data_IF_962602521963
#
_entry.id   IF_962602521963
#
_cell.length_a   1.000
_cell.length_b   1.000
_cell.length_c   1.000
_cell.angle_alpha   90.00
_cell.angle_beta   90.00
_cell.angle_gamma   90.00
#
_symmetry.space_group_name_H-M   'P 1'
#
loop_
_entity.id
_entity.type
_entity.pdbx_description
1 polymer ?
#
# COMPACT_ATOMS: atom_id res chain seq x y z
N UNK A 1 -48.82 -54.82 -34.13
CA UNK A 1 -49.21 -53.25 -33.29
C UNK A 1 -47.92 -53.02 -32.48
N UNK A 2 -47.84 -51.73 -32.79
CA UNK A 2 -46.67 -50.89 -31.78
C UNK A 2 -47.12 -50.71 -30.51
N UNK A 3 -45.91 -51.03 -29.75
CA UNK A 3 -46.05 -51.31 -28.15
C UNK A 3 -44.65 -50.50 -27.26
N UNK A 4 -45.35 -50.23 -26.21
CA UNK A 4 -44.05 -49.38 -26.09
C UNK A 4 -44.14 -49.53 -24.24
N UNK A 5 -42.75 -50.02 -24.02
CA UNK A 5 -41.94 -50.14 -22.64
C UNK A 5 -41.83 -49.27 -21.96
N UNK A 6 -42.26 -49.04 -20.46
CA UNK A 6 -41.83 -48.19 -19.82
C UNK A 6 -41.32 -48.73 -18.38
N UNK A 7 -40.55 -48.04 -17.43
CA UNK A 7 -40.04 -48.27 -16.43
C UNK A 7 -41.19 -49.00 -15.53
N UNK A 8 -41.57 -49.91 -14.41
CA UNK A 8 -42.18 -50.54 -13.92
C UNK A 8 -42.32 -49.34 -12.33
N UNK A 9 -40.80 -48.51 -12.01
CA UNK A 9 -40.99 -48.13 -11.03
C UNK A 9 -41.17 -46.21 -11.08
N UNK A 10 -40.80 -45.89 -12.08
CA UNK A 10 -40.39 -44.31 -12.64
C UNK A 10 -41.77 -44.22 -13.75
N UNK A 11 -42.14 -45.08 -14.62
CA UNK A 11 -43.13 -45.08 -15.70
C UNK A 11 -42.05 -44.18 -17.12
N UNK A 12 -40.41 -44.20 -16.77
CA UNK A 12 -39.45 -44.05 -17.41
C UNK A 12 -39.90 -44.28 -19.01
N UNK A 13 -40.07 -43.59 -20.12
CA UNK A 13 -40.35 -44.83 -21.40
C UNK A 13 -38.72 -45.71 -21.71
N UNK A 14 -38.64 -46.71 -21.88
CA UNK A 14 -37.60 -47.40 -22.10
C UNK A 14 -37.40 -47.71 -23.88
N UNK A 15 -38.49 -48.80 -24.27
CA UNK A 15 -37.99 -48.94 -25.62
C UNK A 15 -39.55 -49.07 -26.54
N UNK A 16 -39.42 -49.05 -27.88
CA UNK A 16 -40.76 -49.48 -28.20
C UNK A 16 -40.47 -50.66 -29.27
N UNK A 17 -41.27 -51.29 -29.52
CA UNK A 17 -41.47 -52.91 -30.25
C UNK A 17 -42.12 -53.01 -30.47
N UNK A 18 -42.35 -54.38 -31.85
CA UNK A 18 -43.65 -54.66 -32.12
C UNK A 18 -44.08 -55.54 -30.90
N UNK A 19 -45.48 -55.60 -30.86
CA UNK A 19 -46.20 -56.77 -30.38
C UNK A 19 -46.06 -57.90 -30.74
N UNK A 20 -46.41 -59.39 -30.01
CA UNK A 20 -45.97 -60.48 -31.07
C UNK A 20 -47.52 -60.71 -30.62
N UNK A 21 -48.38 -61.32 -31.78
CA UNK A 21 -49.34 -61.98 -32.25
C UNK A 21 -49.57 -62.95 -30.93
N UNK A 22 -50.78 -63.24 -30.38
CA UNK A 22 -51.32 -64.14 -29.21
C UNK A 22 -51.13 -65.91 -29.96
N UNK A 23 -50.41 -66.64 -29.86
CA UNK A 23 -50.78 -68.07 -30.48
C UNK A 23 -51.71 -68.62 -30.22
N UNK A 24 -52.52 -68.22 -29.40
CA UNK A 24 -53.88 -68.63 -28.56
C UNK A 24 -54.79 -68.37 -29.60
N UNK A 25 -54.66 -66.96 -29.96
CA UNK A 25 -55.59 -65.79 -30.67
C UNK A 25 -55.20 -64.96 -31.60
N UNK A 26 -55.50 -65.35 -32.70
CA UNK A 26 -54.86 -64.62 -33.85
C UNK A 26 -55.17 -63.15 -34.04
N UNK A 27 -56.07 -62.56 -33.39
CA UNK A 27 -57.12 -61.53 -33.72
C UNK A 27 -56.51 -60.75 -32.34
N UNK A 28 -55.63 -61.61 -31.73
CA UNK A 28 -55.43 -60.45 -30.35
C UNK A 28 -53.54 -60.81 -30.19
N UNK A 29 -53.21 -59.02 -29.99
CA UNK A 29 -51.72 -58.78 -29.69
C UNK A 29 -51.71 -59.19 -27.88
N UNK A 30 -50.56 -59.51 -28.02
CA UNK A 30 -49.50 -59.52 -26.30
C UNK A 30 -49.44 -58.17 -26.03
N UNK A 31 -49.83 -57.73 -25.30
CA UNK A 31 -48.66 -56.20 -24.13
C UNK A 31 -48.49 -57.12 -22.78
N UNK A 32 -46.96 -56.84 -22.81
CA UNK A 32 -46.79 -57.38 -21.59
C UNK A 32 -46.81 -56.42 -20.59
N UNK A 33 -46.56 -56.60 -19.15
CA UNK A 33 -46.40 -55.92 -18.23
C UNK A 33 -45.83 -54.54 -18.53
N UNK A 34 -46.09 -53.99 -17.80
CA UNK A 34 -45.37 -52.41 -18.73
C UNK A 34 -44.98 -51.96 -19.50
N UNK A 35 -46.00 -52.00 -20.32
CA UNK A 35 -46.01 -51.97 -21.85
C UNK A 35 -47.62 -51.40 -21.86
N UNK A 36 -47.63 -50.33 -22.88
CA UNK A 36 -48.72 -50.30 -23.57
C UNK A 36 -48.50 -49.87 -24.87
N UNK A 37 -49.96 -49.81 -25.84
CA UNK A 37 -50.47 -49.16 -27.38
C UNK A 37 -50.75 -47.88 -27.05
N UNK A 38 -50.76 -47.03 -26.09
CA UNK A 38 -50.88 -45.70 -25.72
C UNK A 38 -49.93 -45.02 -26.72
N UNK A 39 -49.94 -44.35 -28.09
CA UNK A 39 -49.06 -43.59 -28.71
C UNK A 39 -48.49 -42.63 -28.01
N UNK A 40 -46.51 -42.70 -28.31
CA UNK A 40 -46.06 -41.91 -27.64
C UNK A 40 -46.34 -40.17 -27.98
N UNK A 41 -46.01 -39.29 -27.15
CA UNK A 41 -46.55 -37.60 -27.62
C UNK A 41 -45.13 -37.30 -28.48
N UNK A 42 -45.38 -36.63 -28.97
CA UNK A 42 -44.09 -35.95 -30.01
C UNK A 42 -43.43 -34.96 -28.88
N UNK A 43 -42.35 -35.26 -29.06
CA UNK A 43 -41.36 -34.90 -27.80
C UNK A 43 -40.53 -33.35 -28.31
N UNK A 44 -39.73 -32.42 -27.72
CA UNK A 44 -39.18 -31.84 -27.27
C UNK A 44 -37.63 -32.06 -27.21
N UNK A 45 -36.67 -31.40 -27.59
CA UNK A 45 -35.45 -31.61 -27.28
C UNK A 45 -35.00 -31.83 -25.95
N UNK A 46 -35.60 -30.77 -24.88
CA UNK A 46 -35.31 -31.21 -23.51
C UNK A 46 -36.77 -31.69 -22.66
N UNK A 47 -37.13 -33.11 -23.41
CA UNK A 47 -38.29 -33.69 -22.84
C UNK A 47 -38.32 -35.68 -22.97
N UNK A 48 -38.24 -36.20 -21.96
CA UNK A 48 -38.81 -37.44 -22.25
C UNK A 48 -39.64 -38.03 -21.55
N UNK A 49 -40.63 -39.23 -21.89
CA UNK A 49 -41.71 -39.50 -21.42
C UNK A 49 -41.86 -40.13 -20.57
N UNK A 50 -42.82 -40.38 -19.55
CA UNK A 50 -43.31 -41.01 -18.80
C UNK A 50 -44.76 -41.56 -18.58
N UNK A 51 -45.16 -42.96 -18.06
CA UNK A 51 -46.58 -43.36 -18.10
C UNK A 51 -46.87 -43.36 -16.50
N UNK A 52 -47.32 -42.30 -16.49
CA UNK A 52 -48.33 -42.18 -15.25
C UNK A 52 -49.56 -42.21 -15.33
N UNK A 53 -50.42 -42.89 -14.70
CA UNK A 53 -51.84 -42.82 -14.03
C UNK A 53 -52.71 -43.17 -15.88
N UNK A 54 -52.22 -44.17 -16.27
CA UNK A 54 -52.60 -44.82 -17.53
C UNK A 54 -52.62 -43.74 -18.20
N UNK A 55 -51.45 -42.80 -18.78
CA UNK A 55 -51.50 -41.88 -19.64
C UNK A 55 -50.07 -41.50 -19.99
N UNK A 56 -49.08 -41.43 -20.91
CA UNK A 56 -48.02 -40.48 -21.21
C UNK A 56 -47.77 -39.00 -20.80
N UNK A 57 -47.06 -38.54 -19.92
CA UNK A 57 -46.62 -37.30 -19.90
C UNK A 57 -45.05 -37.24 -19.81
N UNK A 58 -44.86 -35.61 -20.19
CA UNK A 58 -43.46 -35.76 -20.95
C UNK A 58 -43.17 -34.60 -19.22
N UNK A 59 -41.61 -34.97 -19.19
CA UNK A 59 -41.25 -34.01 -18.04
C UNK A 59 -39.85 -33.73 -19.02
N UNK A 60 -39.56 -33.01 -18.31
CA UNK A 60 -38.08 -32.11 -17.98
C UNK A 60 -36.54 -33.63 -18.36
N UNK A 61 -35.75 -33.29 -19.62
CA UNK A 61 -34.78 -34.08 -19.38
C UNK A 61 -33.57 -33.16 -19.93
N UNK A 62 -32.68 -33.32 -19.36
CA UNK A 62 -30.96 -32.52 -19.27
C UNK A 62 -30.38 -33.56 -19.43
N UNK A 63 -30.51 -34.76 -19.70
CA UNK A 63 -29.02 -35.08 -19.34
C UNK A 63 -28.23 -35.02 -20.88
N UNK A 64 -27.20 -35.13 -20.59
CA UNK A 64 -26.03 -35.12 -21.32
C UNK A 64 -25.32 -33.58 -21.70
N UNK A 65 -26.15 -32.38 -20.66
CA UNK A 65 -26.10 -31.33 -21.05
C UNK A 65 -25.27 -30.61 -19.70
N UNK A 66 -24.11 -30.01 -20.14
CA UNK A 66 -23.60 -29.11 -19.70
C UNK A 66 -24.27 -27.99 -18.52
N UNK A 67 -23.86 -28.22 -17.81
CA UNK A 67 -25.18 -27.63 -16.52
C UNK A 67 -23.93 -27.00 -15.58
N UNK A 68 -24.37 -26.21 -14.53
CA UNK A 68 -23.23 -25.09 -14.12
C UNK A 68 -24.25 -24.97 -12.43
N UNK A 69 -23.81 -25.49 -11.52
CA UNK A 69 -24.13 -25.51 -9.96
C UNK A 69 -24.21 -24.29 -9.77
N UNK A 70 -25.13 -24.04 -9.39
CA UNK A 70 -25.59 -22.18 -8.88
C UNK A 70 -24.96 -21.96 -7.86
N UNK A 71 -24.55 -22.76 -6.72
CA UNK A 71 -23.79 -22.70 -5.58
C UNK A 71 -22.25 -21.61 -5.86
N UNK A 72 -21.55 -22.26 -6.97
CA UNK A 72 -20.08 -21.92 -7.28
C UNK A 72 -19.85 -22.00 -8.49
N UNK A 73 -20.70 -22.01 -9.46
CA UNK A 73 -20.54 -22.17 -11.04
C UNK A 73 -19.90 -23.49 -11.54
N UNK A 74 -19.95 -24.46 -10.44
CA UNK A 74 -18.73 -25.31 -11.38
C UNK A 74 -19.51 -26.12 -12.06
N UNK A 75 -19.12 -27.29 -13.07
CA UNK A 75 -19.43 -27.82 -14.32
C UNK A 75 -20.00 -29.04 -13.14
N UNK A 76 -21.65 -29.75 -14.09
CA UNK A 76 -22.24 -31.00 -13.40
C UNK A 76 -23.10 -31.65 -14.59
N UNK A 77 -23.85 -32.04 -13.90
CA UNK A 77 -24.56 -32.70 -14.92
C UNK A 77 -25.70 -33.37 -14.08
N UNK A 78 -26.89 -33.58 -15.44
CA UNK A 78 -28.21 -34.57 -14.41
C UNK A 78 -28.08 -36.01 -15.49
N UNK A 79 -27.93 -36.53 -14.77
CA UNK A 79 -27.85 -38.24 -15.09
C UNK A 79 -29.13 -38.78 -15.16
N UNK A 80 -30.26 -38.69 -14.57
CA UNK A 80 -32.02 -38.67 -14.75
C UNK A 80 -32.63 -37.97 -15.38
N UNK A 81 -33.68 -38.70 -16.44
CA UNK A 81 -34.82 -37.85 -16.63
C UNK A 81 -35.53 -37.41 -15.89
N UNK A 82 -36.81 -36.40 -15.73
CA UNK A 82 -37.60 -36.03 -14.70
C UNK A 82 -37.59 -34.88 -13.99
N UNK A 83 -36.76 -34.34 -13.84
CA UNK A 83 -36.07 -33.26 -13.15
C UNK A 83 -35.17 -31.76 -13.72
N UNK A 84 -35.75 -30.49 -13.53
CA UNK A 84 -35.12 -29.74 -14.15
C UNK A 84 -34.01 -29.23 -13.03
N UNK A 85 -32.95 -28.36 -14.25
CA UNK A 85 -32.06 -27.81 -13.70
C UNK A 85 -32.21 -26.94 -12.03
N UNK A 86 -32.48 -26.05 -12.24
CA UNK A 86 -33.39 -25.42 -11.13
C UNK A 86 -33.83 -26.30 -9.58
N UNK A 87 -34.08 -27.20 -9.87
CA UNK A 87 -34.46 -28.25 -9.02
C UNK A 87 -33.39 -29.03 -8.09
N UNK A 88 -32.14 -29.39 -9.14
CA UNK A 88 -31.11 -29.52 -8.70
C UNK A 88 -29.97 -28.55 -8.00
N UNK A 89 -29.99 -27.50 -7.92
CA UNK A 89 -29.72 -26.19 -7.72
C UNK A 89 -28.55 -25.73 -9.00
N UNK A 90 -28.87 -26.35 -10.34
CA UNK A 90 -28.27 -26.12 -11.44
C UNK A 90 -28.72 -25.23 -12.48
N UNK A 91 -27.94 -24.81 -13.09
CA UNK A 91 -28.47 -23.40 -14.34
C UNK A 91 -27.60 -24.09 -15.17
N UNK A 92 -28.60 -23.43 -16.89
CA UNK A 92 -27.67 -23.71 -18.28
C UNK A 92 -26.89 -22.24 -18.20
N UNK A 93 -26.72 -21.67 -17.55
CA UNK A 93 -25.82 -20.00 -17.40
C UNK A 93 -24.61 -20.64 -16.15
N UNK A 94 -23.44 -20.32 -17.62
CA UNK A 94 -21.83 -20.58 -17.45
C UNK A 94 -22.05 -19.32 -16.16
N UNK A 95 -21.15 -19.19 -14.59
CA UNK A 95 -20.93 -18.30 -14.03
C UNK A 95 -19.85 -17.27 -14.65
N UNK A 96 -20.49 -15.90 -15.09
CA UNK A 96 -19.39 -14.94 -15.75
C UNK A 96 -17.95 -15.34 -14.44
N UNK A 97 -17.69 -14.75 -13.56
CA UNK A 97 -16.41 -15.05 -12.72
C UNK A 97 -16.89 -15.04 -11.08
N UNK A 98 -15.67 -15.18 -10.88
CA UNK A 98 -15.99 -15.53 -9.04
C UNK A 98 -16.88 -14.40 -7.97
N UNK A 99 -17.11 -13.68 -9.04
CA UNK A 99 -17.48 -11.99 -8.57
C UNK A 99 -19.01 -11.92 -7.92
N UNK A 100 -19.77 -13.01 -8.78
CA UNK A 100 -20.95 -13.11 -8.92
C UNK A 100 -21.39 -14.11 -8.53
N UNK A 101 -22.64 -14.20 -7.40
CA UNK A 101 -23.59 -15.23 -6.96
C UNK A 101 -24.66 -15.28 -7.13
N UNK A 102 -25.52 -16.48 -7.00
CA UNK A 102 -26.21 -16.79 -7.35
C UNK A 102 -27.83 -16.71 -7.01
N UNK A 103 -28.44 -15.55 -7.87
CA UNK A 103 -29.89 -14.50 -6.51
C UNK A 103 -30.63 -14.25 -7.80
N UNK A 104 -32.16 -15.11 -7.26
CA UNK A 104 -33.42 -14.51 -8.16
C UNK A 104 -33.18 -14.88 -9.40
N UNK A 105 -32.61 -16.30 -9.94
CA UNK A 105 -32.60 -17.10 -11.05
C UNK A 105 -31.51 -16.06 -12.02
N UNK A 106 -30.67 -15.29 -11.63
CA UNK A 106 -29.71 -15.09 -12.29
C UNK A 106 -28.17 -14.90 -11.67
N UNK A 107 -27.25 -15.25 -12.43
CA UNK A 107 -25.88 -14.60 -11.47
C UNK A 107 -26.06 -13.25 -11.99
N UNK A 108 -25.54 -12.65 -10.19
CA UNK A 108 -25.68 -11.00 -10.08
C UNK A 108 -24.49 -10.51 -9.20
N UNK A 109 -23.71 -9.68 -9.45
CA UNK A 109 -22.79 -9.25 -9.14
C UNK A 109 -22.78 -9.29 -7.50
N UNK A 110 -22.19 -9.59 -6.69
CA UNK A 110 -21.68 -9.61 -5.33
C UNK A 110 -20.83 -8.37 -4.25
N UNK A 111 -21.55 -7.29 -4.55
CA UNK A 111 -21.14 -5.80 -3.87
C UNK A 111 -19.92 -6.48 -2.64
N UNK A 112 -20.18 -7.41 -1.91
CA UNK A 112 -19.25 -7.83 -1.09
C UNK A 112 -18.14 -8.20 -1.22
N UNK A 113 -18.37 -9.38 -2.20
CA UNK A 113 -16.91 -10.00 -2.72
C UNK A 113 -16.27 -8.92 -3.50
N UNK A 114 -16.70 -8.19 -4.40
CA UNK A 114 -15.33 -7.08 -5.08
C UNK A 114 -15.03 -6.12 -3.73
N UNK A 115 -15.77 -5.64 -2.61
CA UNK A 115 -14.76 -4.99 -1.87
C UNK A 115 -13.80 -5.56 -0.89
N UNK A 116 -14.11 -6.74 -0.79
CA UNK A 116 -13.23 -7.94 0.10
C UNK A 116 -12.02 -8.02 -1.01
N UNK A 117 -12.38 -7.88 -2.23
CA UNK A 117 -10.89 -8.41 -3.74
C UNK A 117 -10.16 -6.73 -3.38
N UNK A 118 -11.40 -6.13 -3.51
CA UNK A 118 -9.96 -4.64 -3.33
C UNK A 118 -9.45 -4.61 -2.01
N UNK A 119 -9.85 -4.96 -1.03
CA UNK A 119 -9.69 -5.16 0.13
C UNK A 119 -8.01 -5.54 0.23
N UNK A 120 -8.11 -7.18 -0.45
CA UNK A 120 -7.06 -8.43 -0.42
C UNK A 120 -5.66 -7.41 -1.24
N UNK A 121 -6.23 -6.89 -2.72
CA UNK A 121 -5.10 -5.91 -3.15
C UNK A 121 -4.88 -5.45 -2.83
N UNK A 122 -5.26 -4.37 -2.07
CA UNK A 122 -4.94 -3.29 -1.21
C UNK A 122 -3.83 -3.55 -0.06
N UNK A 123 -4.25 -4.67 0.55
CA UNK A 123 -3.53 -5.58 1.38
C UNK A 123 -2.05 -6.33 1.44
N UNK A 124 -2.19 -7.28 -0.01
CA UNK A 124 -1.18 -7.37 -0.51
C UNK A 124 -0.08 -6.92 -1.14
N UNK A 125 -0.80 -5.30 -2.09
CA UNK A 125 0.58 -4.58 -1.71
C UNK A 125 0.96 -3.50 -0.64
N UNK A 126 0.20 -3.75 0.53
CA UNK A 126 0.87 -2.96 1.52
C UNK A 126 1.94 -4.08 1.71
N UNK A 127 1.84 -5.52 2.29
CA UNK A 127 2.20 -6.49 2.23
C UNK A 127 3.32 -6.58 1.82
N UNK A 128 3.68 -6.57 0.39
CA UNK A 128 4.92 -6.09 -0.58
C UNK A 128 5.64 -5.07 -0.08
N UNK A 129 5.21 -3.57 -0.36
CA UNK A 129 5.90 -2.78 -0.01
C UNK A 129 6.80 -2.65 1.86
N UNK A 130 5.83 -3.09 2.70
CA UNK A 130 6.42 -2.97 4.04
C UNK A 130 7.29 -3.87 4.01
N UNK A 131 7.27 -5.60 3.31
CA UNK A 131 7.88 -6.36 3.12
C UNK A 131 9.62 -5.87 2.70
N UNK A 132 9.51 -5.10 1.73
CA UNK A 132 10.44 -4.39 0.87
C UNK A 132 11.12 -3.44 1.91
N UNK A 133 10.38 -2.54 2.36
CA UNK A 133 10.97 -1.78 3.52
C UNK A 133 11.76 -2.20 4.55
N UNK A 134 11.56 -3.41 5.07
CA UNK A 134 12.09 -4.14 6.06
C UNK A 134 13.10 -4.83 5.63
N UNK A 135 13.43 -5.39 4.81
CA UNK A 135 14.53 -5.90 3.70
C UNK A 135 15.43 -4.71 4.04
N UNK A 136 15.12 -3.77 3.13
CA UNK A 136 16.40 -2.90 3.46
C UNK A 136 17.01 -2.36 4.84
N UNK A 137 15.88 -2.13 5.81
CA UNK A 137 16.37 -1.98 6.73
C UNK A 137 17.22 -3.33 7.46
N UNK A 138 17.45 -4.82 7.63
CA UNK A 138 17.72 -5.72 8.10
C UNK A 138 18.98 -5.61 8.23
N UNK A 139 19.32 -6.28 9.78
CA UNK A 139 20.58 -5.87 10.45
C UNK A 139 21.15 -4.64 10.60
N UNK A 140 20.10 -3.35 10.16
CA UNK A 140 21.19 -1.83 10.64
C UNK A 140 20.75 -1.59 11.38
N UNK A 141 19.96 -2.08 12.68
CA UNK A 141 19.12 -1.06 13.98
C UNK A 141 20.33 -1.49 15.13
N UNK A 142 20.91 -2.58 15.18
CA UNK A 142 21.94 -2.39 15.96
C UNK A 142 23.65 -2.04 15.56
N UNK A 143 23.42 -1.51 13.91
CA UNK A 143 24.92 -0.77 14.02
C UNK A 143 24.26 0.59 13.65
N UNK A 144 23.24 1.18 13.92
CA UNK A 144 22.93 2.37 13.88
C UNK A 144 22.80 2.47 15.07
N UNK A 145 22.65 2.13 16.00
CA UNK A 145 22.68 2.25 17.22
C UNK A 145 24.03 2.45 17.95
N UNK A 146 24.71 1.65 17.56
CA UNK A 146 26.75 1.65 17.78
C UNK A 146 27.45 2.86 17.02
N UNK A 147 26.69 3.31 16.17
CA UNK A 147 27.53 4.40 15.25
C UNK A 147 28.51 3.69 14.01
N UNK A 148 27.88 2.71 13.99
CA UNK A 148 28.87 1.90 13.29
C UNK A 148 28.14 2.30 11.23
N UNK A 149 27.41 2.60 11.30
CA UNK A 149 27.12 3.50 9.76
C UNK A 149 27.16 4.43 9.41
N UNK A 150 27.35 4.02 7.95
CA UNK A 150 27.77 5.62 7.18
C UNK A 150 26.92 6.56 7.18
N UNK A 151 27.51 7.77 6.82
CA UNK A 151 26.30 8.91 6.99
C UNK A 151 25.12 8.20 5.97
N UNK A 152 25.54 8.14 4.69
CA UNK A 152 24.40 7.65 3.57
C UNK A 152 23.20 6.38 3.98
N UNK A 153 23.97 5.66 4.98
CA UNK A 153 23.36 4.35 5.55
C UNK A 153 22.37 4.65 6.32
N UNK A 154 23.02 5.24 7.46
CA UNK A 154 21.65 6.25 8.40
C UNK A 154 20.37 6.70 7.90
N UNK A 155 21.02 7.63 6.70
CA UNK A 155 19.85 8.38 5.85
C UNK A 155 18.90 7.66 5.89
N UNK A 156 19.17 5.98 4.93
CA UNK A 156 18.28 5.06 4.21
C UNK A 156 17.61 4.68 5.38
N UNK A 157 18.17 4.06 6.45
CA UNK A 157 17.82 3.43 7.45
C UNK A 157 16.49 3.74 8.03
N UNK A 158 16.70 5.46 8.12
CA UNK A 158 16.17 6.62 8.63
C UNK A 158 14.83 6.76 7.39
N UNK A 159 14.95 7.05 6.90
CA UNK A 159 14.24 6.82 5.43
C UNK A 159 13.03 5.97 5.02
N UNK A 160 14.00 4.89 5.66
CA UNK A 160 13.24 3.41 5.01
C UNK A 160 12.11 3.53 6.54
N UNK A 161 12.34 3.83 7.49
CA UNK A 161 11.94 3.72 8.91
C UNK A 161 10.08 4.63 9.00
N UNK A 162 10.42 5.59 8.27
CA UNK A 162 9.60 6.71 7.99
C UNK A 162 8.79 6.48 7.25
N UNK A 163 9.32 5.57 5.74
CA UNK A 163 8.18 5.03 5.04
C UNK A 163 7.51 4.03 5.06
N UNK A 164 8.03 2.80 6.07
CA UNK A 164 6.88 2.17 7.11
C UNK A 164 6.01 2.41 7.91
N UNK A 165 6.31 3.31 8.58
CA UNK A 165 5.49 4.28 9.38
C UNK A 165 3.91 5.12 8.66
N UNK A 166 4.68 5.57 7.54
CA UNK A 166 3.77 6.48 6.74
C UNK A 166 2.77 5.42 5.39
N UNK A 167 3.52 3.69 5.31
CA UNK A 167 2.53 2.76 4.49
C UNK A 167 1.34 2.38 5.93
N UNK A 168 1.74 2.48 7.58
CA UNK A 168 0.36 1.91 7.72
C UNK A 168 -0.23 3.10 8.19
N UNK A 169 0.23 3.89 8.13
CA UNK A 169 -0.79 5.46 8.06
C UNK A 169 -1.77 5.48 6.93
N UNK A 170 -1.30 5.00 6.12
CA UNK A 170 -1.91 5.28 4.12
C UNK A 170 -3.16 4.02 4.66
N UNK A 171 -3.00 2.81 5.76
CA UNK A 171 -4.13 2.00 5.79
C UNK A 171 -4.88 2.08 6.79
N UNK A 172 -4.84 3.10 7.48
CA UNK A 172 -5.42 3.58 8.56
C UNK A 172 -6.33 4.77 8.35
N UNK A 173 -6.08 4.77 7.16
CA UNK A 173 -7.13 6.03 6.31
C UNK A 173 -8.67 5.70 6.49
N UNK A 174 -9.54 6.76 6.33
CA UNK A 174 -11.08 6.06 5.87
C UNK A 174 -11.43 5.67 4.62
N UNK A 175 -10.83 6.21 3.76
CA UNK A 175 -10.94 5.76 2.53
C UNK A 175 -10.26 4.69 2.30
N UNK A 176 -9.54 3.65 2.61
CA UNK A 176 -8.88 2.55 2.57
C UNK A 176 -10.25 1.44 2.59
N UNK A 177 -10.42 0.50 1.85
CA UNK A 177 -9.24 0.23 0.52
C UNK A 177 -9.84 1.16 -0.77
N UNK A 178 -10.68 1.95 -0.92
CA UNK A 178 -10.98 2.37 -2.31
C UNK A 178 -9.70 3.23 -3.31
N UNK A 179 -9.54 4.35 -2.33
CA UNK A 179 -8.67 5.30 -2.73
C UNK A 179 -7.22 5.53 -1.95
N UNK A 180 -6.05 4.38 -1.79
CA UNK A 180 -5.41 4.23 -1.22
C UNK A 180 -4.10 5.24 -1.88
N UNK A 181 -3.76 6.37 -1.65
CA UNK A 181 -2.42 7.01 -1.91
C UNK A 181 -1.21 6.46 -0.90
N UNK A 182 0.05 5.67 -2.28
CA UNK A 182 0.88 4.77 -1.23
C UNK A 182 2.19 6.05 -0.99
N UNK A 183 3.07 5.83 -0.13
CA UNK A 183 3.88 6.79 0.06
C UNK A 183 5.00 6.52 -1.38
N UNK A 184 5.92 7.30 -1.56
CA UNK A 184 6.95 7.08 -3.04
C UNK A 184 8.25 6.62 -1.51
N UNK A 185 9.09 5.90 -2.69
CA UNK A 185 10.59 5.31 -2.58
C UNK A 185 10.88 6.59 -1.88
N UNK A 186 11.95 6.28 -0.54
CA UNK A 186 13.00 7.20 -0.53
C UNK A 186 13.58 7.73 -1.52
N UNK A 187 14.08 9.16 -1.38
CA UNK A 187 14.93 9.42 -2.60
C UNK A 187 16.29 8.97 -2.50
N UNK A 188 17.15 9.54 -3.56
CA UNK A 188 18.75 9.06 -3.68
C UNK A 188 18.95 9.89 -2.40
N UNK A 189 20.28 9.27 -2.24
CA UNK A 189 21.27 10.72 -0.66
C UNK A 189 21.95 12.24 -1.93
N UNK A 190 22.33 11.42 -2.40
CA UNK A 190 22.75 13.05 -3.36
C UNK A 190 21.35 14.03 -3.73
N UNK A 191 20.11 13.85 -3.70
CA UNK A 191 19.07 14.56 -4.19
C UNK A 191 18.92 14.68 -2.48
N UNK A 192 18.54 14.08 -1.81
CA UNK A 192 18.78 14.65 -0.44
C UNK A 192 19.54 15.19 0.26
N UNK A 193 20.90 15.00 0.18
CA UNK A 193 22.30 16.06 0.45
C UNK A 193 22.22 17.42 -0.48
N UNK A 194 21.78 17.41 -1.32
CA UNK A 194 22.08 18.59 -2.48
C UNK A 194 21.68 19.83 -1.79
N UNK A 195 20.40 20.73 -1.20
CA UNK A 195 20.33 21.42 -0.76
C UNK A 195 21.14 22.13 0.87
N UNK A 196 21.85 20.68 1.50
CA UNK A 196 22.42 21.21 2.70
C UNK A 196 23.92 21.41 1.95
N UNK A 197 24.86 20.39 0.75
CA UNK A 197 25.43 20.50 0.54
C UNK A 197 26.11 22.56 -0.16
N UNK A 198 24.91 22.63 -0.62
CA UNK A 198 24.37 23.99 -1.33
C UNK A 198 25.19 24.83 -0.28
N UNK A 199 24.48 24.69 0.67
CA UNK A 199 24.28 25.63 1.77
C UNK A 199 25.99 25.80 2.93
N UNK A 200 26.18 24.18 2.55
CA UNK A 200 27.73 23.93 3.15
C UNK A 200 28.60 25.23 2.22
N UNK A 201 28.61 24.88 1.25
CA UNK A 201 29.39 25.63 0.15
C UNK A 201 29.81 26.78 0.11
N UNK A 202 27.96 27.75 0.02
CA UNK A 202 28.01 28.89 0.33
C UNK A 202 29.05 29.78 1.57
N UNK A 203 28.66 28.36 2.74
CA UNK A 203 29.62 29.21 4.01
C UNK A 203 30.46 28.93 3.87
N UNK A 204 31.43 27.68 3.04
CA UNK A 204 32.57 27.61 3.53
C UNK A 204 33.18 28.51 2.10
N UNK A 205 32.51 29.54 1.33
CA UNK A 205 33.11 30.00 0.51
C UNK A 205 33.23 31.44 0.62
N UNK A 206 32.42 32.00 2.11
CA UNK A 206 32.28 32.79 2.59
C UNK A 206 33.67 32.69 3.78
N UNK A 207 33.51 31.54 4.61
CA UNK A 207 34.92 31.61 5.11
C UNK A 207 36.09 32.15 4.64
N UNK A 208 36.49 31.39 3.23
CA UNK A 208 37.37 31.12 2.83
C UNK A 208 38.30 32.82 2.37
N UNK A 209 36.96 33.68 1.80
CA UNK A 209 37.18 34.77 1.25
C UNK A 209 37.61 35.66 2.58
N UNK A 210 37.14 35.55 3.76
CA UNK A 210 37.64 36.26 5.18
C UNK A 210 39.32 35.64 5.52
N UNK A 211 39.57 34.42 5.51
CA UNK A 211 40.85 33.99 5.97
C UNK A 211 41.60 34.21 4.72
N UNK A 212 41.40 35.27 3.51
CA UNK A 212 42.10 35.21 2.21
C UNK A 212 43.26 35.98 2.89
N UNK A 213 44.66 35.06 2.22
CA UNK A 213 45.69 36.08 2.67
C UNK A 213 46.59 36.20 4.21
N UNK A 214 45.60 35.73 5.16
CA UNK A 214 45.59 35.95 6.51
C UNK A 214 46.63 35.15 6.95
N UNK A 215 46.46 33.38 6.82
CA UNK A 215 47.35 32.96 7.37
C UNK A 215 48.94 33.55 7.23
N UNK A 216 49.46 34.11 5.51
CA UNK A 216 50.74 34.48 5.06
C UNK A 216 51.31 35.52 5.98
N UNK A 217 49.93 36.64 6.44
CA UNK A 217 50.02 37.64 6.75
C UNK A 217 50.71 37.45 7.79
N UNK A 218 50.26 36.22 8.88
CA UNK A 218 50.68 35.59 10.31
C UNK A 218 52.17 35.10 10.34
N UNK A 219 52.51 34.71 9.25
CA UNK A 219 53.59 33.92 9.22
C UNK A 219 54.68 35.23 8.95
N UNK A 220 54.36 36.21 8.26
CA UNK A 220 55.11 37.55 7.94
C UNK A 220 54.85 38.55 9.25
N UNK A 221 54.45 38.25 10.39
CA UNK A 221 54.46 39.03 11.40
C UNK A 221 53.39 40.35 11.21
N UNK A 222 52.92 40.14 9.46
CA UNK A 222 52.58 41.81 9.23
C UNK A 222 50.48 41.68 9.78
N UNK A 223 49.88 41.05 11.10
CA UNK A 223 48.68 40.86 11.59
C UNK A 223 48.78 41.69 12.63
N UNK A 224 47.28 42.76 12.81
CA UNK A 224 46.81 43.51 13.64
C UNK A 224 45.90 42.31 14.10
N UNK A 225 45.13 42.96 15.25
CA UNK A 225 44.89 42.53 16.74
C UNK A 225 43.15 41.81 16.01
N UNK A 226 42.77 42.81 14.79
CA UNK A 226 41.54 42.40 13.63
C UNK A 226 42.29 41.19 13.17
N UNK A 227 42.85 41.33 12.45
CA UNK A 227 42.99 40.23 11.53
C UNK A 227 43.66 38.89 12.60
N UNK A 228 43.95 39.32 13.59
CA UNK A 228 44.13 37.82 14.65
C UNK A 228 42.54 37.34 14.80
N UNK A 229 42.09 37.91 15.15
CA UNK A 229 40.54 37.45 15.38
C UNK A 229 40.05 37.21 14.58
N UNK A 230 39.95 37.36 13.26
CA UNK A 230 39.06 37.19 12.12
C UNK A 230 39.78 35.89 11.33
N UNK A 231 41.22 35.66 11.66
CA UNK A 231 41.73 34.56 11.48
C UNK A 231 41.21 33.11 12.12
N UNK A 232 41.61 33.56 13.57
CA UNK A 232 40.80 32.47 14.48
C UNK A 232 39.32 31.92 14.33
N UNK A 233 38.82 33.25 14.68
CA UNK A 233 37.14 32.89 14.31
C UNK A 233 36.68 32.49 13.44
N UNK A 234 37.13 32.38 11.74
CA UNK A 234 36.52 31.73 10.98
C UNK A 234 37.64 30.56 10.40
N UNK A 235 38.28 30.35 11.28
CA UNK A 235 38.84 28.93 11.20
C UNK A 235 37.84 28.08 11.75
N UNK A 236 37.68 28.92 13.38
CA UNK A 236 36.66 28.13 13.70
C UNK A 236 35.45 27.83 13.44
N UNK A 237 34.97 28.46 12.65
CA UNK A 237 33.76 28.58 12.14
C UNK A 237 33.90 27.30 10.92
N UNK A 238 35.12 27.09 10.07
CA UNK A 238 34.99 26.35 9.11
C UNK A 238 34.93 24.78 9.53
N UNK A 239 35.91 24.58 11.00
CA UNK A 239 35.66 23.51 11.41
C UNK A 239 34.42 23.12 11.77
N UNK A 240 33.64 23.97 12.96
CA UNK A 240 31.97 24.12 13.15
C UNK A 240 31.35 23.05 11.39
N UNK A 241 31.44 24.15 10.32
CA UNK A 241 30.86 23.44 9.50
C UNK A 241 31.13 21.96 8.64
N UNK A 242 32.37 22.15 8.78
CA UNK A 242 32.65 20.22 8.68
C UNK A 242 32.21 19.41 9.97
N UNK A 243 32.37 19.69 11.09
CA UNK A 243 31.45 18.42 11.52
C UNK A 243 30.00 19.07 11.94
N UNK A 244 29.30 20.13 11.29
CA UNK A 244 27.68 19.92 11.34
C UNK A 244 27.49 18.79 10.20
N UNK A 245 28.31 18.99 8.78
CA UNK A 245 28.27 17.21 8.26
C UNK A 245 28.39 16.38 8.49
N UNK A 246 28.91 16.14 9.34
CA UNK A 246 29.56 14.78 10.34
C UNK A 246 28.47 14.30 10.80
N UNK A 247 27.66 15.04 11.38
CA UNK A 247 26.37 14.56 12.73
C UNK A 247 25.25 13.85 12.11
N UNK A 248 25.16 12.78 12.42
CA UNK A 248 23.92 12.02 12.45
C UNK A 248 22.57 12.46 11.58
N UNK A 249 22.56 14.09 11.74
CA UNK A 249 21.52 14.51 11.73
C UNK A 249 21.60 14.89 10.18
N UNK A 250 22.74 15.16 9.49
CA UNK A 250 22.55 15.35 8.08
C UNK A 250 22.50 14.35 7.54
N UNK A 251 21.58 14.32 6.12
CA UNK A 251 21.07 15.46 5.48
C UNK A 251 20.09 16.13 5.79
N UNK A 252 18.95 15.80 6.26
CA UNK A 252 17.96 16.46 6.80
C UNK A 252 18.01 17.41 7.80
N UNK A 253 18.19 17.30 8.67
CA UNK A 253 18.03 17.83 9.94
C UNK A 253 19.82 19.13 10.41
N UNK A 254 20.24 19.74 9.23
CA UNK A 254 21.71 20.15 9.85
C UNK A 254 21.26 21.35 10.64
N UNK A 255 22.09 21.48 11.87
CA UNK A 255 22.07 23.30 12.63
C UNK A 255 23.34 23.52 12.05
N UNK A 256 22.98 24.65 11.81
CA UNK A 256 24.57 25.35 10.85
C UNK A 256 24.89 26.56 12.44
N UNK A 257 26.04 26.00 12.08
CA UNK A 257 27.04 27.35 13.22
C UNK A 257 26.27 28.89 12.92
N UNK A 258 26.52 29.60 13.89
CA UNK A 258 26.32 31.24 13.59
C UNK A 258 27.55 31.62 13.24
N UNK A 259 27.59 32.73 12.24
CA UNK A 259 28.57 33.28 11.74
C UNK A 259 29.65 34.42 12.96
N UNK A 260 30.75 34.07 12.97
CA UNK A 260 31.44 35.08 14.02
C UNK A 260 30.96 36.27 13.65
N UNK A 261 31.10 36.81 15.20
CA UNK A 261 30.68 38.96 15.25
C UNK A 261 31.99 39.10 15.12
N UNK A 262 32.03 40.66 14.72
CA UNK A 262 32.77 41.59 14.02
C UNK A 262 33.86 41.70 15.68
N UNK A 263 34.94 41.95 14.81
CA UNK A 263 35.55 42.13 15.95
C UNK A 263 35.31 43.55 17.16
N UNK A 264 35.29 43.29 17.81
CA UNK A 264 35.23 44.64 18.68
C UNK A 264 36.45 45.04 19.72
N UNK A 265 37.09 46.06 19.59
CA UNK A 265 38.36 46.92 19.95
C UNK A 265 38.01 46.63 21.35
N UNK A 266 39.14 46.52 22.35
CA UNK A 266 38.94 46.43 23.90
C UNK A 266 39.26 47.94 24.19
N UNK A 267 38.12 48.05 25.29
CA UNK A 267 37.61 49.47 25.61
C UNK A 267 38.94 50.19 25.60
N UNK A 268 39.04 51.99 25.53
CA UNK A 268 40.29 52.71 25.85
C UNK A 268 39.81 52.49 27.09
N UNK A 269 41.02 52.51 27.17
CA UNK A 269 41.66 52.87 29.21
C UNK A 269 41.16 54.55 29.07
N UNK A 270 40.07 54.75 29.96
CA UNK A 270 39.78 55.95 30.14
C UNK A 270 41.36 56.70 30.88
N UNK A 271 41.89 57.54 30.41
CA UNK A 271 42.57 58.30 31.26
C UNK A 271 42.02 59.14 31.88
N UNK A 272 41.93 58.78 33.43
CA UNK A 272 41.41 59.36 34.44
C UNK A 272 43.11 60.50 34.23
N UNK A 273 41.87 61.98 34.03
CA UNK A 273 42.74 62.88 33.90
C UNK A 273 42.91 63.82 35.31
N UNK A 274 44.12 63.48 36.07
CA UNK A 274 44.38 64.34 37.42
C UNK A 274 43.77 65.67 37.52
N UNK A 275 42.54 65.32 38.95
CA UNK A 275 41.59 66.58 39.48
C UNK A 275 42.97 67.26 40.07
N UNK A 276 42.68 68.43 39.35
CA UNK A 276 44.18 69.44 40.17
C UNK A 276 42.89 70.07 41.26
N UNK A 277 43.44 70.23 42.35
CA UNK A 277 42.44 70.53 43.41
C UNK A 277 42.32 72.17 43.46
N UNK A 278 40.85 72.34 43.13
CA UNK A 278 40.56 73.92 43.19
C UNK A 278 40.75 74.16 44.74
N UNK A 279 41.45 75.18 45.42
CA UNK A 279 41.94 75.85 46.42
C UNK A 279 41.32 77.01 46.33
N UNK A 280 40.17 76.68 47.03
CA UNK A 280 39.24 77.70 47.90
C UNK A 280 39.52 78.11 49.11
N UNK A 281 39.80 79.64 49.57
CA UNK A 281 39.63 80.26 50.78
C UNK A 281 39.75 81.58 50.36
N UNK A 282 38.93 82.38 50.18
CA UNK A 282 38.66 83.44 51.00
C UNK A 282 38.10 84.32 51.17
N UNK A 283 37.43 84.54 52.40
CA UNK A 283 36.20 85.69 52.95
C UNK A 283 35.59 84.94 53.81
N UNK A 284 36.13 84.78 54.85
CA UNK A 284 35.34 85.02 56.82
C UNK A 284 35.52 86.15 56.52
N UNK A 285 34.15 87.09 57.01
CA UNK A 285 34.02 88.66 57.38
C UNK A 285 32.63 88.63 58.07
N UNK A 286 32.49 88.21 59.52
CA UNK A 286 31.34 89.55 60.60
C UNK A 286 32.29 88.98 61.94
N UNK A 287 33.04 90.30 62.73
CA UNK A 287 32.12 90.60 63.82
C UNK A 287 32.61 92.19 64.38
N UNK A 288 31.92 93.29 64.94
CA UNK A 288 32.48 94.28 65.28
C UNK A 288 32.31 94.25 66.88
N UNK A 289 33.56 94.81 67.69
CA UNK A 289 33.47 95.53 68.92
C UNK A 289 34.46 96.78 68.89
N UNK A 290 34.01 97.74 69.19
CA UNK A 290 34.21 99.19 70.24
C UNK A 290 34.99 100.23 68.99
#
# INVERSE_FOLDING_TARGET
MLIHQYDATTGEYISSRLADSDPLNLDRWLIPAFSTADELPARTPLSWPFYRNGAWTLLPDYRGRMLYRQSNGEAAEILVAGTAPAENGLTETPRPSDEYTWRDDAWQVDPAVIAQKVRAAAMGEFDMRMARARTMNAGKADALAAGLLSIEEAYFFRAWSAYQLDLVRAIQREEFPGAVTWPSDPIPFAEASAPAMAEFDVRMAKAEVMLEGKADALVAGALDAEGYYTLQAWTAYQDALKRAIARETFPLAVVWPEEPAPYEPPPTPILETPTRPADDSSGQEEAPAV
#
